data_IF_351166786227
#
_entry.id   IF_351166786227
#
_cell.length_a   1.000
_cell.length_b   1.000
_cell.length_c   1.000
_cell.angle_alpha   90.00
_cell.angle_beta   90.00
_cell.angle_gamma   90.00
#
_symmetry.space_group_name_H-M   'P 1'
#
loop_
_entity.id
_entity.type
_entity.pdbx_description
1 polymer ?
#
# COMPACT_ATOMS: atom_id res chain seq x y z
N UNK A 1 -4.11 -45.30 4.09
CA UNK A 1 -4.16 -43.96 5.17
C UNK A 1 -3.95 -42.61 4.58
N UNK A 2 -4.90 -41.78 4.61
CA UNK A 2 -4.89 -40.84 4.79
C UNK A 2 -4.64 -40.53 5.81
N UNK A 3 -3.45 -39.60 6.55
CA UNK A 3 -3.21 -38.83 7.59
C UNK A 3 -4.26 -37.75 7.06
N UNK A 4 -4.66 -37.30 7.23
CA UNK A 4 -5.42 -35.72 7.59
C UNK A 4 -4.08 -34.91 8.07
N UNK A 5 -3.76 -34.66 7.24
CA UNK A 5 -1.98 -33.37 7.56
C UNK A 5 -3.29 -32.23 7.77
N UNK A 6 -3.27 -31.37 8.86
CA UNK A 6 -4.42 -30.69 9.15
C UNK A 6 -3.43 -29.50 8.39
N UNK A 7 -4.55 -28.90 7.87
CA UNK A 7 -4.52 -27.29 6.83
C UNK A 7 -3.43 -26.97 7.05
N UNK A 8 -3.09 -26.57 8.46
CA UNK A 8 -2.47 -25.91 9.51
C UNK A 8 -0.42 -26.02 9.39
N UNK A 9 -0.14 -27.37 8.88
CA UNK A 9 1.13 -27.43 8.70
C UNK A 9 1.81 -27.53 7.53
N UNK A 10 1.60 -27.69 6.23
CA UNK A 10 1.64 -27.85 5.03
C UNK A 10 2.47 -26.44 4.50
N UNK A 11 1.67 -25.30 4.74
CA UNK A 11 1.62 -23.85 4.62
C UNK A 11 2.27 -22.83 5.56
N UNK A 12 3.18 -22.97 6.54
CA UNK A 12 3.33 -21.91 7.32
C UNK A 12 5.02 -21.45 7.22
N UNK A 13 5.44 -21.53 5.59
CA UNK A 13 6.89 -21.09 5.56
C UNK A 13 6.74 -20.49 4.29
N UNK A 14 7.75 -19.47 4.95
CA UNK A 14 8.17 -18.28 3.48
C UNK A 14 8.87 -19.23 2.40
N UNK A 15 8.30 -18.39 0.96
CA UNK A 15 8.88 -18.94 0.01
C UNK A 15 10.53 -19.71 -0.21
N UNK A 16 10.89 -20.44 -0.61
CA UNK A 16 12.11 -19.80 -0.71
C UNK A 16 12.21 -19.75 -2.00
N UNK A 17 13.26 -18.36 -2.60
CA UNK A 17 13.52 -17.88 -3.41
C UNK A 17 15.18 -17.95 -4.03
N UNK A 18 15.89 -18.88 -3.42
CA UNK A 18 16.89 -18.69 -3.21
C UNK A 18 17.90 -18.66 -4.85
N UNK A 19 16.79 -19.97 -5.75
CA UNK A 19 17.50 -20.64 -7.13
C UNK A 19 16.84 -19.61 -8.21
N UNK A 20 16.17 -18.31 -7.59
CA UNK A 20 15.89 -16.89 -8.90
C UNK A 20 16.78 -16.16 -8.90
N UNK A 21 16.70 -15.99 -9.90
CA UNK A 21 17.06 -14.75 -10.37
C UNK A 21 17.08 -13.04 -10.10
N UNK A 22 17.77 -12.46 -9.43
CA UNK A 22 17.88 -10.99 -9.33
C UNK A 22 17.15 -10.31 -10.66
N UNK A 23 16.23 -10.17 -10.52
CA UNK A 23 15.69 -9.12 -11.45
C UNK A 23 15.06 -7.83 -10.58
N UNK A 24 15.02 -6.52 -11.83
CA UNK A 24 13.97 -5.40 -11.51
C UNK A 24 12.62 -5.70 -10.95
N UNK A 25 12.24 -5.30 -10.10
CA UNK A 25 10.79 -5.25 -9.96
C UNK A 25 10.06 -3.67 -9.47
N UNK A 26 8.56 -3.78 -9.97
CA UNK A 26 8.21 -2.74 -9.73
C UNK A 26 6.74 -3.20 -9.48
N UNK A 27 6.17 -2.40 -8.32
CA UNK A 27 4.73 -2.46 -8.16
C UNK A 27 4.23 -1.07 -7.65
N UNK A 28 2.89 -0.80 -8.13
CA UNK A 28 2.21 0.15 -7.89
C UNK A 28 0.99 -0.22 -7.34
N UNK A 29 0.76 0.33 -5.72
CA UNK A 29 -0.50 0.36 -5.05
C UNK A 29 -1.66 1.26 -4.57
N UNK A 30 -2.75 1.47 -4.96
CA UNK A 30 -3.77 1.92 -4.58
C UNK A 30 -4.67 2.35 -3.60
N UNK A 31 -5.14 3.02 -3.01
CA UNK A 31 -6.06 3.14 -2.28
C UNK A 31 -6.79 4.48 -2.23
N UNK A 32 -8.19 4.78 -1.17
CA UNK A 32 -8.90 5.94 -1.20
C UNK A 32 -9.83 6.44 0.09
N UNK A 33 -9.23 7.31 0.57
CA UNK A 33 -10.10 7.60 1.46
C UNK A 33 -11.36 8.84 1.64
N UNK A 34 -12.58 8.76 1.90
CA UNK A 34 -13.18 9.63 1.63
C UNK A 34 -13.36 10.79 2.99
N UNK A 35 -13.62 11.67 3.29
CA UNK A 35 -13.82 12.09 4.08
C UNK A 35 -14.74 13.61 4.11
N UNK A 36 -15.21 13.89 5.43
CA UNK A 36 -16.01 15.13 5.00
C UNK A 36 -15.46 16.20 4.41
N UNK A 37 -16.32 17.14 3.79
CA UNK A 37 -15.92 18.41 3.34
C UNK A 37 -15.08 19.59 4.28
N UNK A 38 -15.07 19.22 5.83
CA UNK A 38 -14.36 20.07 6.07
C UNK A 38 -12.79 19.83 6.21
N UNK A 39 -12.59 18.28 6.64
CA UNK A 39 -11.27 17.51 6.38
C UNK A 39 -10.59 18.09 5.21
N UNK A 40 -11.51 17.91 4.21
CA UNK A 40 -11.03 17.61 2.42
C UNK A 40 -10.84 19.16 2.56
N UNK A 41 -11.40 20.32 3.13
CA UNK A 41 -11.18 21.72 2.70
C UNK A 41 -10.08 21.74 3.68
N UNK A 42 -9.46 21.40 5.01
CA UNK A 42 -8.43 21.70 5.88
C UNK A 42 -6.88 20.53 4.99
N UNK A 43 -7.56 19.85 4.94
CA UNK A 43 -6.00 19.39 3.79
C UNK A 43 -5.53 20.02 2.74
N UNK A 44 -6.55 20.49 1.70
CA UNK A 44 -6.30 20.96 0.72
C UNK A 44 -5.94 21.97 0.94
N UNK A 45 -6.16 23.18 1.83
CA UNK A 45 -5.51 23.95 2.05
C UNK A 45 -4.20 24.51 3.16
N UNK A 46 -4.11 23.56 3.53
CA UNK A 46 -2.94 23.21 4.83
C UNK A 46 -2.87 23.86 6.05
N UNK A 47 -4.43 24.12 6.23
CA UNK A 47 -4.79 24.20 7.46
C UNK A 47 -5.39 23.38 8.69
N UNK A 48 -4.90 22.03 8.45
CA UNK A 48 -5.21 21.22 9.51
C UNK A 48 -4.31 21.59 10.81
N UNK A 49 -5.10 21.44 11.98
CA UNK A 49 -4.18 21.91 13.51
C UNK A 49 -3.24 20.74 13.75
N UNK A 50 -3.14 19.57 13.02
CA UNK A 50 -1.85 18.84 13.33
C UNK A 50 -0.80 19.20 12.07
N UNK A 51 -0.91 20.10 11.34
CA UNK A 51 0.05 20.19 10.55
C UNK A 51 -0.21 19.78 8.89
N UNK A 52 0.91 19.61 8.30
CA UNK A 52 0.76 19.22 7.01
C UNK A 52 0.35 17.64 6.85
N UNK A 53 -0.80 17.14 6.94
CA UNK A 53 -1.45 15.85 7.02
C UNK A 53 -0.42 15.32 5.72
N UNK A 54 -0.82 15.25 4.41
CA UNK A 54 -0.53 14.59 3.35
C UNK A 54 1.26 14.20 2.97
N UNK A 55 2.31 15.20 4.02
CA UNK A 55 3.53 15.10 4.23
C UNK A 55 3.93 13.94 5.32
N UNK A 56 3.37 14.55 6.61
CA UNK A 56 3.45 13.46 7.37
C UNK A 56 2.81 12.17 6.79
N UNK A 57 1.26 11.69 6.78
CA UNK A 57 1.23 9.95 5.90
C UNK A 57 2.21 10.05 4.62
N UNK A 58 2.95 10.38 3.85
CA UNK A 58 4.31 10.24 2.69
C UNK A 58 5.08 9.71 3.89
N UNK A 59 5.84 10.12 4.64
CA UNK A 59 6.59 9.83 5.42
C UNK A 59 6.27 8.39 6.25
N UNK A 60 4.83 8.23 6.67
CA UNK A 60 4.66 7.05 7.34
C UNK A 60 4.52 5.97 6.38
N UNK A 61 4.23 6.17 5.38
CA UNK A 61 3.97 4.87 4.12
C UNK A 61 5.23 4.61 3.92
N UNK A 62 6.28 5.27 3.40
CA UNK A 62 7.36 4.83 2.90
C UNK A 62 7.97 3.77 4.32
N UNK A 63 8.07 4.59 5.37
CA UNK A 63 8.71 3.94 6.70
C UNK A 63 7.97 2.14 6.55
N UNK A 64 6.56 2.06 6.22
CA UNK A 64 6.10 1.00 6.61
C UNK A 64 6.16 0.06 4.82
N UNK A 65 6.68 0.73 4.24
CA UNK A 65 6.87 0.03 2.69
C UNK A 65 7.89 -0.91 3.18
N UNK A 66 9.28 -0.11 3.48
CA UNK A 66 10.65 -0.65 4.08
C UNK A 66 10.09 -1.37 5.43
N UNK A 67 9.42 -1.38 6.08
CA UNK A 67 9.23 -2.81 7.44
C UNK A 67 8.08 -3.40 7.00
N UNK A 68 7.49 -4.05 5.76
CA UNK A 68 6.54 -4.78 5.38
C UNK A 68 7.00 -5.93 5.85
N UNK A 69 8.27 -6.37 5.81
CA UNK A 69 8.50 -7.96 6.59
C UNK A 69 8.50 -7.99 8.25
N UNK A 70 8.56 -6.70 8.78
CA UNK A 70 8.35 -6.73 10.15
C UNK A 70 6.64 -6.98 10.46
N UNK A 71 6.04 -6.74 9.67
CA UNK A 71 4.54 -6.51 9.67
C UNK A 71 3.76 -7.84 9.12
N UNK A 72 4.20 -8.24 7.95
CA UNK A 72 3.56 -9.40 7.02
C UNK A 72 4.73 -10.47 7.16
N UNK A 73 3.58 -12.00 8.04
CA UNK A 73 4.61 -12.42 8.83
C UNK A 73 5.66 -13.38 7.64
N UNK A 74 4.75 -13.89 6.45
CA UNK A 74 5.60 -14.71 5.26
C UNK A 74 6.44 -13.73 4.28
N UNK A 75 6.69 -12.72 4.49
CA UNK A 75 7.43 -11.68 3.79
C UNK A 75 8.45 -12.08 3.85
N UNK A 76 9.71 -11.68 2.39
CA UNK A 76 11.23 -11.52 2.93
C UNK A 76 11.46 -10.25 2.62
N UNK A 77 12.64 -9.94 3.45
CA UNK A 77 12.98 -8.99 4.01
C UNK A 77 13.71 -8.29 2.32
N UNK A 78 13.18 -7.59 1.90
CA UNK A 78 13.70 -6.98 0.81
C UNK A 78 14.18 -5.21 1.07
N UNK A 79 15.41 -4.97 0.32
CA UNK A 79 16.54 -3.91 0.13
C UNK A 79 15.40 -3.06 -1.54
N UNK A 80 14.55 -2.34 -0.51
CA UNK A 80 13.93 -1.12 -1.67
C UNK A 80 15.03 -0.15 -2.64
N UNK A 81 15.08 0.00 -3.81
CA UNK A 81 15.95 0.65 -4.42
C UNK A 81 14.90 2.69 -4.69
N UNK A 82 13.43 2.38 -4.44
CA UNK A 82 12.68 3.31 -4.47
C UNK A 82 11.40 3.38 -3.82
N UNK A 83 10.84 4.40 -3.38
CA UNK A 83 9.40 4.05 -2.86
C UNK A 83 9.14 5.35 -3.16
N UNK A 84 7.85 5.90 -3.43
CA UNK A 84 7.08 7.15 -4.05
C UNK A 84 5.77 6.74 -3.53
N UNK A 85 5.26 8.12 -2.98
CA UNK A 85 3.58 8.14 -2.57
C UNK A 85 3.66 9.77 -3.11
N UNK A 86 2.56 9.04 -4.09
CA UNK A 86 1.73 10.39 -4.29
C UNK A 86 0.10 10.27 -4.23
N UNK A 87 -0.62 11.30 -4.58
CA UNK A 87 -1.76 11.65 -4.42
C UNK A 87 -2.92 12.47 -5.40
N UNK A 88 -4.05 12.06 -5.41
CA UNK A 88 -5.22 12.96 -6.15
C UNK A 88 -6.44 13.15 -5.37
N UNK A 89 -6.56 13.79 -5.18
CA UNK A 89 -7.50 15.10 -4.74
C UNK A 89 -8.52 14.97 -5.70
N UNK A 90 -10.15 14.57 -4.69
CA UNK A 90 -11.02 14.29 -5.86
C UNK A 90 -12.31 15.60 -4.64
N UNK A 91 -12.19 16.55 -5.78
CA UNK A 91 -12.98 17.58 -5.14
C UNK A 91 -14.97 17.61 -5.00
N UNK A 92 -15.68 16.61 -6.04
CA UNK A 92 -16.56 16.36 -6.09
C UNK A 92 -16.98 14.84 -4.76
N UNK A 93 -16.27 14.41 -4.85
CA UNK A 93 -16.19 13.16 -3.91
C UNK A 93 -16.20 13.39 -2.57
N UNK A 94 -15.08 14.34 -2.38
CA UNK A 94 -14.36 14.55 -0.91
C UNK A 94 -13.37 13.49 -0.68
N UNK A 95 -12.72 13.05 -1.63
CA UNK A 95 -11.81 11.83 -1.27
C UNK A 95 -10.62 12.09 -2.03
N UNK A 96 -9.09 11.08 -0.91
CA UNK A 96 -8.01 11.79 -1.06
C UNK A 96 -7.43 10.27 -1.30
N UNK A 97 -7.32 10.10 -2.93
CA UNK A 97 -6.67 8.64 -3.34
C UNK A 97 -4.84 8.77 -3.48
N UNK A 98 -4.56 7.92 -2.72
CA UNK A 98 -3.11 7.60 -2.35
C UNK A 98 -2.15 6.39 -3.21
N UNK A 99 -1.29 6.80 -3.91
CA UNK A 99 -0.68 5.72 -4.39
C UNK A 99 0.85 5.41 -4.45
N UNK A 100 1.26 4.11 -3.92
CA UNK A 100 2.62 3.73 -3.34
C UNK A 100 3.27 2.89 -4.93
N UNK A 101 4.33 3.43 -5.06
CA UNK A 101 5.43 2.76 -6.09
C UNK A 101 6.12 2.34 -5.09
N UNK A 102 6.91 1.44 -5.13
CA UNK A 102 8.20 1.06 -4.91
C UNK A 102 8.89 0.17 -5.86
N UNK A 103 10.05 -0.10 -5.99
CA UNK A 103 10.91 -1.03 -6.40
C UNK A 103 12.26 -1.51 -5.73
N UNK A 104 12.80 -2.66 -6.68
CA UNK A 104 13.58 -3.26 -5.99
C UNK A 104 14.40 -3.92 -7.20
N UNK A 105 15.84 -4.56 -6.82
CA UNK A 105 16.40 -5.19 -8.05
C UNK A 105 16.63 -6.70 -6.69
N UNK A 106 15.87 -7.65 -7.18
CA UNK A 106 15.86 -8.92 -5.85
C UNK A 106 14.95 -10.13 -6.54
N UNK A 107 14.86 -11.10 -6.08
CA UNK A 107 14.09 -12.70 -6.11
C UNK A 107 13.30 -12.25 -6.02
N UNK A 108 12.30 -11.41 -5.33
CA UNK A 108 10.81 -11.59 -5.43
C UNK A 108 10.38 -10.35 -5.99
N UNK A 109 8.87 -10.17 -5.78
CA UNK A 109 8.13 -9.04 -6.22
C UNK A 109 8.14 -8.04 -4.91
N UNK A 110 7.78 -6.31 -4.82
CA UNK A 110 7.71 -5.71 -4.45
C UNK A 110 5.89 -5.25 -3.91
N UNK A 111 4.98 -6.07 -4.31
CA UNK A 111 3.56 -5.77 -4.47
C UNK A 111 3.11 -5.72 -2.88
N UNK A 112 3.55 -6.29 -1.64
CA UNK A 112 3.31 -6.14 -0.43
C UNK A 112 4.04 -4.93 -0.34
N UNK A 113 5.23 -4.66 -0.19
CA UNK A 113 5.70 -3.32 0.12
C UNK A 113 5.08 -2.02 -0.27
N UNK A 114 4.51 -1.98 -1.73
CA UNK A 114 3.67 -1.06 -2.45
C UNK A 114 1.99 -0.76 -1.56
N UNK A 115 1.66 -1.94 -0.99
CA UNK A 115 0.05 -2.58 -0.36
C UNK A 115 0.22 -2.06 1.06
N UNK A 116 1.23 -2.15 1.16
CA UNK A 116 1.73 -1.96 3.03
C UNK A 116 2.04 -0.46 3.11
N UNK A 117 2.60 0.34 2.16
CA UNK A 117 2.51 1.72 2.21
C UNK A 117 1.67 2.66 1.51
N UNK A 118 0.45 2.18 1.12
CA UNK A 118 -0.73 3.06 0.80
C UNK A 118 -1.38 2.81 2.04
N UNK A 119 -1.53 1.39 2.85
CA UNK A 119 -2.44 1.34 4.05
C UNK A 119 -2.14 2.07 5.01
N UNK A 120 -0.95 1.73 5.46
CA UNK A 120 -0.49 3.24 6.66
C UNK A 120 -0.45 4.31 5.78
N UNK A 121 0.19 4.99 4.68
CA UNK A 121 -0.74 6.51 3.87
C UNK A 121 -2.11 6.71 4.53
N UNK A 122 -3.07 5.86 4.22
CA UNK A 122 -4.56 6.19 4.29
C UNK A 122 -4.95 6.13 6.02
N UNK A 123 -4.37 5.54 6.75
CA UNK A 123 -4.56 5.11 8.15
C UNK A 123 -3.65 6.82 8.78
N UNK A 124 -2.74 7.19 8.39
CA UNK A 124 -1.94 8.09 8.73
C UNK A 124 -2.68 9.42 8.78
N UNK A 125 -3.46 9.26 7.47
CA UNK A 125 -4.91 10.84 7.11
C UNK A 125 -5.89 10.43 8.47
N UNK A 126 -6.40 8.90 8.48
CA UNK A 126 -6.98 8.83 9.17
C UNK A 126 -6.95 9.61 10.64
N UNK A 127 -5.71 9.13 11.26
CA UNK A 127 -5.49 9.42 12.52
C UNK A 127 -4.96 10.79 12.79
N UNK A 128 -4.89 11.62 11.97
CA UNK A 128 -4.51 13.06 11.67
C UNK A 128 -5.71 13.52 11.73
N UNK A 129 -6.84 13.25 11.36
CA UNK A 129 -8.00 14.13 11.45
C UNK A 129 -8.91 13.76 11.81
N UNK A 130 -8.96 12.55 12.88
CA UNK A 130 -10.41 11.95 13.53
C UNK A 130 -10.52 12.67 14.32
N UNK A 131 -10.07 13.53 14.92
CA UNK A 131 -10.69 14.51 15.44
C UNK A 131 -11.91 15.58 14.85
N UNK A 132 -11.73 15.78 13.72
CA UNK A 132 -12.74 16.22 12.86
C UNK A 132 -13.73 15.52 12.07
N UNK A 133 -13.19 14.17 11.76
CA UNK A 133 -14.41 13.31 11.36
C UNK A 133 -14.01 11.86 11.62
N UNK A 134 -14.64 11.34 12.49
CA UNK A 134 -14.97 9.58 12.64
C UNK A 134 -15.31 8.85 11.69
N UNK A 135 -15.81 9.34 11.02
CA UNK A 135 -16.99 8.39 10.06
C UNK A 135 -15.92 8.51 8.74
N UNK A 136 -14.86 8.79 8.49
CA UNK A 136 -13.46 8.32 7.10
C UNK A 136 -14.11 7.27 7.26
N UNK A 137 -14.12 6.91 5.56
CA UNK A 137 -13.87 5.34 4.88
C UNK A 137 -12.36 5.43 4.15
N UNK A 138 -11.84 4.55 4.72
CA UNK A 138 -10.87 3.61 3.84
C UNK A 138 -11.44 2.27 2.98
N UNK A 139 -10.68 2.93 1.21
CA UNK A 139 -11.73 1.67 0.49
C UNK A 139 -10.70 1.44 -0.85
N UNK A 140 -10.49 0.43 -1.40
CA UNK A 140 -10.31 0.39 -2.81
C UNK A 140 -8.78 0.14 -2.35
N UNK A 141 -8.19 -0.61 -1.73
CA UNK A 141 -6.40 -1.04 -1.32
C UNK A 141 -6.62 -2.43 -2.24
N UNK A 142 -5.81 -1.96 -3.46
CA UNK A 142 -5.69 -2.80 -4.24
C UNK A 142 -3.96 -2.75 -5.14
N UNK A 143 -3.96 -3.82 -5.72
CA UNK A 143 -2.76 -3.83 -6.44
C UNK A 143 -3.23 -3.06 -7.95
N UNK A 144 -2.44 -2.26 -8.37
CA UNK A 144 -2.61 -1.62 -9.69
C UNK A 144 -1.97 -2.16 -10.77
N UNK A 145 -0.89 -2.45 -10.39
CA UNK A 145 0.06 -2.59 -11.85
C UNK A 145 1.58 -3.23 -10.83
N UNK A 146 2.06 -4.00 -11.66
CA UNK A 146 3.23 -4.89 -11.29
C UNK A 146 4.47 -5.58 -12.22
N UNK A 147 5.55 -5.15 -12.42
CA UNK A 147 6.33 -6.01 -13.41
C UNK A 147 7.51 -6.22 -12.89
N UNK A 148 8.12 -7.19 -13.75
CA UNK A 148 9.30 -8.26 -13.08
C UNK A 148 9.07 -9.53 -13.31
N UNK A 149 9.90 -10.19 -12.76
CA UNK A 149 10.17 -11.69 -12.68
C UNK A 149 9.45 -12.51 -13.23
N UNK A 150 8.95 -13.82 -12.97
CA UNK A 150 8.42 -15.38 -13.92
C UNK A 150 6.72 -14.67 -14.38
N UNK A 151 6.13 -13.76 -13.38
CA UNK A 151 4.74 -13.83 -13.90
C UNK A 151 4.67 -12.52 -14.82
N UNK A 152 5.44 -12.00 -15.05
CA UNK A 152 5.39 -10.58 -15.82
C UNK A 152 4.87 -9.76 -15.40
N UNK A 153 4.28 -8.86 -16.69
CA UNK A 153 3.55 -7.58 -16.37
C UNK A 153 2.07 -8.15 -15.92
N UNK A 154 1.55 -7.03 -15.04
CA UNK A 154 0.15 -7.23 -14.32
C UNK A 154 0.09 -5.58 -14.07
N UNK A 155 -1.45 -5.64 -15.19
CA UNK A 155 -2.16 -4.37 -14.78
C UNK A 155 -3.73 -4.89 -14.00
N UNK A 156 -4.25 -4.15 -13.07
CA UNK A 156 -5.45 -4.11 -12.50
C UNK A 156 -6.44 -3.76 -13.49
N UNK A 157 -7.31 -4.83 -13.95
CA UNK A 157 -8.60 -4.50 -14.89
C UNK A 157 -9.41 -3.43 -14.18
N UNK A 158 -9.76 -2.11 -14.09
CA UNK A 158 -10.92 -1.62 -13.29
C UNK A 158 -12.56 -2.46 -13.91
N UNK A 159 -12.49 -2.91 -13.29
CA UNK A 159 -13.84 -3.50 -13.14
C UNK A 159 -14.43 -2.32 -13.45
N UNK A 160 -14.99 -1.88 -14.95
CA UNK A 160 -16.47 -0.86 -15.26
C UNK A 160 -17.19 -1.53 -14.72
N UNK A 161 -17.75 -0.78 -12.89
CA UNK A 161 -19.12 -0.95 -12.90
C UNK A 161 -20.23 0.04 -13.33
N UNK A 162 -20.57 -0.86 -14.66
CA UNK A 162 -21.99 -0.05 -15.26
C UNK A 162 -22.79 0.01 -14.05
#
# INVERSE_FOLDING_TARGET
FCLSRGLGDVYKRQVDVHAKDDTYRVAVAAGKIYVNKEVYAAIKGHSAKKGDVLGVARIAGIMAAKKNSELIPLCHIIALTDCEIRYEMHDEEHSIEAFCKTSCIGKTGVEMEAMTGVSVTLLTIYDMCKAMDRGMRITDIHLMEKDGGKSGHYVCEESCSD
#
